data_IF_711996136780
#
_entry.id   IF_711996136780
#
_cell.length_a   1.000
_cell.length_b   1.000
_cell.length_c   1.000
_cell.angle_alpha   90.00
_cell.angle_beta   90.00
_cell.angle_gamma   90.00
#
_symmetry.space_group_name_H-M   'P 1'
#
loop_
_entity.id
_entity.type
_entity.pdbx_description
1 polymer ?
#
# COMPACT_ATOMS: atom_id res chain seq x y z
N UNK A 1 -5.48 -3.13 -21.88
CA UNK A 1 -5.23 -2.44 -20.70
C UNK A 1 -3.73 -3.20 -19.70
N UNK A 2 -3.05 -2.42 -19.00
CA UNK A 2 -1.93 -2.93 -18.55
C UNK A 2 -3.02 -4.29 -17.14
N UNK A 3 -3.77 -3.61 -16.86
CA UNK A 3 -4.72 -4.77 -16.29
C UNK A 3 -4.83 -6.41 -16.65
N UNK A 4 -4.66 -6.47 -17.61
CA UNK A 4 -4.56 -7.42 -19.01
C UNK A 4 -3.38 -8.38 -18.31
N UNK A 5 -2.18 -7.16 -18.31
CA UNK A 5 -0.83 -8.25 -18.36
C UNK A 5 -0.35 -8.26 -16.71
N UNK A 6 -0.72 -7.74 -15.88
CA UNK A 6 -0.86 -7.69 -14.02
C UNK A 6 -2.07 -7.86 -13.81
N UNK A 7 -2.49 -9.11 -13.79
CA UNK A 7 -3.91 -9.77 -12.87
C UNK A 7 -3.98 -9.79 -11.71
N UNK A 8 -2.61 -9.77 -11.06
CA UNK A 8 -2.93 -9.87 -9.62
C UNK A 8 -1.64 -9.15 -9.39
N UNK A 9 -1.27 -8.66 -7.73
CA UNK A 9 0.14 -8.28 -7.25
C UNK A 9 -0.11 -7.57 -6.20
N UNK A 10 0.60 -7.17 -5.79
CA UNK A 10 0.80 -6.38 -4.20
C UNK A 10 1.35 -4.65 -4.42
N UNK A 11 0.86 -3.90 -3.51
CA UNK A 11 1.17 -2.52 -3.34
C UNK A 11 1.71 -2.23 -2.08
N UNK A 12 2.79 -1.46 -1.62
CA UNK A 12 3.23 -1.06 -0.53
C UNK A 12 3.12 0.32 -0.67
N UNK A 13 2.10 0.68 0.28
CA UNK A 13 1.85 2.41 0.36
C UNK A 13 2.75 2.96 1.82
N UNK A 14 3.24 4.13 1.88
CA UNK A 14 3.48 4.45 3.06
C UNK A 14 2.49 5.96 3.13
N UNK A 15 2.00 5.85 4.53
CA UNK A 15 1.15 6.22 4.88
C UNK A 15 1.77 8.14 5.67
N UNK A 16 2.65 8.52 5.01
CA UNK A 16 3.46 9.84 5.37
C UNK A 16 3.53 10.73 3.95
N UNK A 17 3.82 11.86 4.42
CA UNK A 17 3.90 13.21 3.25
C UNK A 17 4.71 12.55 2.49
N UNK A 18 4.46 12.07 1.31
CA UNK A 18 5.82 11.50 0.76
C UNK A 18 5.98 12.16 -1.04
N UNK A 19 6.14 11.68 -1.62
CA UNK A 19 6.44 12.10 -3.44
C UNK A 19 5.39 11.17 -3.80
N UNK A 20 4.60 10.56 -3.23
CA UNK A 20 3.64 9.55 -3.72
C UNK A 20 2.61 10.47 -3.69
N UNK A 21 1.78 10.47 -4.90
CA UNK A 21 0.59 11.03 -4.93
C UNK A 21 -0.26 10.97 -4.26
N UNK A 22 -1.03 11.94 -3.79
CA UNK A 22 -2.53 11.37 -2.87
C UNK A 22 -3.68 10.72 -3.89
N UNK A 23 -3.34 11.24 -5.25
CA UNK A 23 -4.56 10.37 -6.09
C UNK A 23 -4.35 9.04 -6.03
N UNK A 24 -3.00 8.64 -6.03
CA UNK A 24 -2.75 7.16 -6.26
C UNK A 24 -3.28 6.41 -4.73
N UNK A 25 -2.79 7.31 -3.63
CA UNK A 25 -3.15 6.56 -2.39
C UNK A 25 -4.63 6.98 -2.39
N UNK A 26 -5.62 7.59 -2.45
CA UNK A 26 -6.93 7.30 -2.91
C UNK A 26 -7.01 6.24 -3.32
N UNK A 27 -6.91 5.67 -5.03
CA UNK A 27 -7.05 4.90 -5.61
C UNK A 27 -6.84 3.49 -5.16
N UNK A 28 -5.51 3.65 -4.65
CA UNK A 28 -5.27 2.35 -3.93
C UNK A 28 -6.18 1.89 -2.73
N UNK A 29 -6.32 3.11 -1.89
CA UNK A 29 -7.47 2.47 -0.83
C UNK A 29 -8.63 2.31 -1.06
N UNK A 30 -9.05 2.81 -2.14
CA UNK A 30 -10.65 2.83 -2.67
C UNK A 30 -10.70 1.32 -3.65
N UNK A 31 -9.50 0.84 -4.24
CA UNK A 31 -9.88 -0.05 -5.16
C UNK A 31 -9.13 -1.49 -4.85
N UNK A 32 -8.30 -1.65 -4.00
CA UNK A 32 -7.81 -2.83 -3.91
C UNK A 32 -7.74 -3.44 -2.03
N UNK A 33 -7.74 -4.59 -2.07
CA UNK A 33 -7.80 -5.23 -0.82
C UNK A 33 -6.59 -4.95 0.19
N UNK A 34 -6.74 -4.59 1.79
CA UNK A 34 -6.09 -4.33 2.60
C UNK A 34 -5.81 -5.35 3.41
N UNK A 35 -4.13 -5.64 3.11
CA UNK A 35 -3.99 -7.05 3.95
C UNK A 35 -3.11 -6.94 5.18
N UNK A 36 -2.42 -5.75 4.76
CA UNK A 36 -1.73 -5.48 6.52
C UNK A 36 -1.23 -4.53 6.68
N UNK A 37 -1.18 -3.47 7.65
CA UNK A 37 -1.04 -2.48 8.31
C UNK A 37 -0.04 -2.55 9.37
N UNK A 38 0.94 -1.40 9.37
CA UNK A 38 2.22 -1.82 10.39
C UNK A 38 2.42 -0.49 10.75
N UNK A 39 1.67 0.32 11.99
CA UNK A 39 2.04 1.66 12.36
C UNK A 39 3.64 1.99 12.57
N UNK A 40 4.26 0.56 13.34
CA UNK A 40 5.58 0.94 13.23
C UNK A 40 6.31 -0.87 13.48
N UNK A 41 7.52 -0.58 13.30
CA UNK A 41 8.27 -1.28 12.62
C UNK A 41 9.22 -1.95 14.00
N UNK A 42 8.86 -3.55 14.87
CA UNK A 42 9.63 -3.52 15.62
C UNK A 42 11.23 -3.25 15.45
N UNK A 43 12.12 -3.52 14.77
CA UNK A 43 13.46 -3.44 14.57
C UNK A 43 13.32 -1.64 14.30
N UNK A 44 12.69 -1.05 14.27
CA UNK A 44 12.64 0.59 14.60
C UNK A 44 11.59 1.19 15.44
N UNK A 45 11.58 1.08 16.84
CA UNK A 45 10.59 1.27 17.41
C UNK A 45 10.54 2.32 18.14
N UNK A 46 11.35 3.39 17.78
CA UNK A 46 11.50 4.91 17.91
C UNK A 46 11.36 5.58 16.60
N UNK A 47 11.34 5.17 15.32
CA UNK A 47 10.94 5.80 14.07
C UNK A 47 9.18 4.73 13.56
N UNK A 48 8.76 5.46 13.42
CA UNK A 48 7.21 5.59 13.38
C UNK A 48 6.96 5.31 11.66
N UNK A 49 6.73 4.68 11.10
CA UNK A 49 6.97 4.25 9.71
C UNK A 49 5.36 3.44 9.53
N UNK A 50 4.37 4.62 9.17
CA UNK A 50 3.21 3.65 8.55
C UNK A 50 2.86 3.18 7.35
N UNK A 51 3.34 2.28 7.33
CA UNK A 51 3.03 1.45 6.25
C UNK A 51 1.74 0.20 6.03
N UNK A 52 1.71 0.48 4.57
CA UNK A 52 0.38 -0.55 4.56
C UNK A 52 0.64 -1.36 3.41
N UNK A 53 0.29 -2.57 3.16
CA UNK A 53 0.16 -3.77 1.93
C UNK A 53 -1.15 -3.95 1.86
N UNK A 54 -1.43 -3.92 0.38
CA UNK A 54 -2.78 -3.94 -0.38
C UNK A 54 -2.38 -5.29 -1.67
N UNK A 55 -3.65 -5.51 -2.29
CA UNK A 55 -3.53 -6.42 -3.14
C UNK A 55 -4.70 -6.73 -4.24
N UNK A 56 -4.62 -6.88 -5.39
CA UNK A 56 -5.50 -7.01 -5.92
C UNK A 56 -5.25 -8.83 -6.79
N UNK A 57 -6.26 -9.34 -6.91
CA UNK A 57 -6.17 -10.62 -8.10
C UNK A 57 -5.75 -11.73 -6.93
N UNK A 58 -6.21 -11.97 -5.98
CA UNK A 58 -5.91 -12.70 -4.86
C UNK A 58 -6.50 -13.17 -4.22
N UNK A 59 -7.82 -13.18 -4.45
CA UNK A 59 -8.69 -13.85 -3.87
C UNK A 59 -9.21 -15.20 -5.07
#
# INVERSE_FOLDING_TARGET
AEQKKYPKGLVVVEDWVSFFPDEIKEHVKSNLTRELRVESLSQASGDVWPLELYSWGME
#
